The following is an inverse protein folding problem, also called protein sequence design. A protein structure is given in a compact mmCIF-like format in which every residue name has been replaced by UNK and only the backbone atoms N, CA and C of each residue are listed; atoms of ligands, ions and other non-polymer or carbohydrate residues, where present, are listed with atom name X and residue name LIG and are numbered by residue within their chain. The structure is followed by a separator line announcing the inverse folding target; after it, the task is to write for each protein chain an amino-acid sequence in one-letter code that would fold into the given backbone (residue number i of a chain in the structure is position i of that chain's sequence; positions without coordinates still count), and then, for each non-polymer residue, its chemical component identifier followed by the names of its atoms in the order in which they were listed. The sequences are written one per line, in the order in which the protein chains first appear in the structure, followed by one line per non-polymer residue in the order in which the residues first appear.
data_IF_502070898927
#
_entry.id   IF_502070898927
#
_cell.length_a   1.000
_cell.length_b   1.000
_cell.length_c   1.000
_cell.angle_alpha   90.00
_cell.angle_beta   90.00
_cell.angle_gamma   90.00
#
_symmetry.space_group_name_H-M   'P 1'
#
loop_
_entity.id
_entity.type
_entity.pdbx_description
1 polymer ?
#
# COMPACT_ATOMS: atom_id res chain seq x y z
N UNK A 1 -13.44 -21.95 1.46
CA UNK A 1 -13.31 -20.99 0.62
C UNK A 1 -14.65 -20.52 -0.01
N UNK A 2 -14.58 -19.35 0.24
CA UNK A 2 -16.15 -18.99 -0.77
C UNK A 2 -15.42 -18.00 -1.86
N UNK A 3 -15.83 -18.60 -3.13
CA UNK A 3 -15.29 -18.51 -4.69
C UNK A 3 -16.14 -17.39 -5.25
N UNK A 4 -15.63 -16.51 -5.33
CA UNK A 4 -16.05 -15.15 -5.95
C UNK A 4 -16.18 -15.37 -7.39
N UNK A 5 -15.92 -16.22 -8.27
CA UNK A 5 -15.61 -16.61 -9.64
C UNK A 5 -17.48 -16.31 -10.55
N UNK A 6 -18.70 -16.41 -9.51
CA UNK A 6 -19.77 -16.19 -9.73
C UNK A 6 -20.12 -14.80 -10.03
N UNK A 7 -19.48 -13.99 -8.72
CA UNK A 7 -19.95 -12.48 -9.18
C UNK A 7 -18.90 -11.75 -9.44
N UNK A 8 -17.26 -12.31 -10.22
CA UNK A 8 -16.63 -11.49 -10.64
C UNK A 8 -16.62 -11.05 -11.56
N UNK A 9 -16.95 -9.52 -12.14
CA UNK A 9 -17.68 -9.10 -13.13
C UNK A 9 -16.15 -8.29 -14.14
N UNK A 10 -15.91 -8.81 -15.33
CA UNK A 10 -15.30 -7.79 -15.86
C UNK A 10 -15.10 -6.16 -15.35
N UNK A 11 -16.00 -5.25 -14.51
CA UNK A 11 -15.76 -4.26 -13.61
C UNK A 11 -15.00 -4.48 -12.37
N UNK A 12 -14.87 -5.50 -11.92
CA UNK A 12 -14.16 -5.53 -10.99
C UNK A 12 -13.02 -6.31 -11.01
N UNK A 13 -12.94 -6.61 -12.07
CA UNK A 13 -11.32 -7.31 -12.67
C UNK A 13 -10.78 -5.62 -12.92
N UNK A 14 -11.30 -4.65 -13.37
CA UNK A 14 -10.61 -3.78 -14.28
C UNK A 14 -10.27 -2.65 -13.06
N UNK A 15 -11.60 -2.84 -11.71
CA UNK A 15 -11.33 -2.26 -10.80
C UNK A 15 -9.93 -2.48 -10.19
N UNK A 16 -9.83 -3.83 -9.81
CA UNK A 16 -8.75 -4.64 -9.15
C UNK A 16 -7.42 -4.43 -9.30
N UNK A 17 -7.30 -4.37 -11.02
CA UNK A 17 -6.26 -4.17 -11.79
C UNK A 17 -5.78 -2.51 -11.76
N UNK A 18 -6.96 -1.56 -11.76
CA UNK A 18 -6.37 -0.34 -11.53
C UNK A 18 -5.71 -0.37 -9.70
N UNK A 19 -6.10 -0.80 -8.97
CA UNK A 19 -6.08 -0.43 -7.58
C UNK A 19 -4.24 -1.40 -7.36
N UNK A 20 -4.14 -2.47 -8.26
CA UNK A 20 -3.10 -3.08 -7.77
C UNK A 20 -1.51 -2.25 -8.59
N UNK A 21 -2.21 -1.59 -9.93
CA UNK A 21 -1.14 -0.30 -10.44
C UNK A 21 -1.42 0.97 -9.89
N UNK A 22 -2.20 1.37 -8.59
CA UNK A 22 -2.21 2.52 -8.02
C UNK A 22 -1.25 2.30 -6.53
N UNK A 23 -1.34 0.92 -5.95
CA UNK A 23 -0.49 0.51 -4.96
C UNK A 23 0.58 0.72 -5.31
N UNK A 24 1.62 0.02 -6.30
CA UNK A 24 2.34 0.31 -7.42
C UNK A 24 3.33 1.23 -8.05
N UNK A 25 2.79 2.27 -7.66
CA UNK A 25 2.78 3.93 -8.43
C UNK A 25 2.88 4.53 -7.04
N UNK A 26 4.17 5.87 -7.75
CA UNK A 26 3.83 7.18 -6.87
C UNK A 26 2.41 7.70 -6.86
N UNK A 27 1.45 8.14 -5.71
CA UNK A 27 2.23 8.41 -4.31
C UNK A 27 2.68 7.47 -3.32
N UNK A 28 1.53 5.97 -3.66
CA UNK A 28 1.78 5.11 -2.71
C UNK A 28 3.22 4.58 -2.62
N UNK A 29 3.84 3.85 -3.46
CA UNK A 29 5.10 3.53 -3.52
C UNK A 29 5.99 4.47 -3.60
N UNK A 30 7.04 5.31 -2.46
CA UNK A 30 7.89 6.20 -2.73
C UNK A 30 9.20 5.61 -2.01
N UNK A 31 10.24 6.23 -2.87
CA UNK A 31 11.60 6.31 -2.47
C UNK A 31 11.98 6.06 -1.14
N UNK A 32 12.58 5.44 -0.42
CA UNK A 32 13.13 5.28 0.53
C UNK A 32 13.76 6.48 0.87
N UNK A 33 13.85 7.42 2.21
CA UNK A 33 14.62 8.28 2.69
C UNK A 33 15.75 7.48 3.65
N UNK A 34 17.06 7.84 3.71
CA UNK A 34 18.01 7.42 4.03
C UNK A 34 18.06 9.00 5.12
N UNK A 35 17.71 9.73 5.92
CA UNK A 35 17.95 10.20 6.46
C UNK A 35 17.79 10.34 7.70
N UNK A 36 17.69 9.20 8.74
CA UNK A 36 17.81 8.66 9.80
C UNK A 36 16.18 8.62 10.22
N UNK A 37 15.32 8.86 9.48
CA UNK A 37 14.23 8.50 10.21
C UNK A 37 13.83 6.98 9.83
N UNK A 38 13.38 6.41 10.68
CA UNK A 38 13.16 5.07 11.15
C UNK A 38 11.85 4.41 10.05
N UNK A 39 12.57 3.04 9.44
CA UNK A 39 11.33 2.23 8.93
C UNK A 39 10.59 1.13 9.50
N UNK A 40 9.03 0.89 9.29
CA UNK A 40 8.74 0.96 9.83
C UNK A 40 8.02 -0.77 9.25
N UNK A 41 7.95 -2.02 10.40
CA UNK A 41 7.69 -3.04 9.52
C UNK A 41 6.58 -3.62 10.03
N UNK A 42 5.75 -3.81 9.15
CA UNK A 42 4.51 -4.69 10.05
C UNK A 42 4.26 -5.36 9.44
N UNK A 43 4.19 -6.82 9.68
CA UNK A 43 4.11 -8.59 9.53
C UNK A 43 2.96 -8.67 10.32
N UNK A 44 2.47 -9.84 9.77
CA UNK A 44 0.94 -10.97 10.03
C UNK A 44 1.64 -12.29 9.82
N UNK A 45 1.67 -12.96 10.58
CA UNK A 45 1.64 -14.27 11.15
C UNK A 45 0.62 -15.56 10.64
N UNK A 46 -0.50 -14.86 10.77
CA UNK A 46 -1.87 -15.95 11.43
C UNK A 46 -2.41 -17.14 9.85
N UNK A 47 -1.00 -17.02 9.54
CA UNK A 47 -1.22 -18.20 8.37
C UNK A 47 -0.41 -18.88 8.59
N UNK A 48 -0.28 -20.22 8.51
CA UNK A 48 0.49 -21.48 8.82
C UNK A 48 1.63 -21.79 7.62
N UNK A 49 1.25 -21.48 6.79
CA UNK A 49 1.91 -21.61 5.49
C UNK A 49 2.59 -20.43 4.45
N UNK A 50 2.21 -18.82 5.34
CA UNK A 50 2.34 -18.31 4.52
C UNK A 50 2.50 -16.83 5.71
N UNK A 51 3.74 -15.96 5.29
CA UNK A 51 3.82 -14.96 6.06
C UNK A 51 3.59 -13.79 5.16
N UNK A 52 2.99 -12.62 5.67
CA UNK A 52 3.13 -10.98 4.87
C UNK A 52 3.83 -9.99 5.84
N UNK A 53 4.45 -9.18 4.74
CA UNK A 53 5.00 -8.05 5.61
C UNK A 53 4.48 -7.08 4.82
N UNK A 54 4.35 -5.50 5.43
CA UNK A 54 4.80 -4.15 4.36
C UNK A 54 5.87 -3.25 5.12
N UNK A 55 6.49 -3.09 4.51
CA UNK A 55 7.72 -2.25 4.95
C UNK A 55 7.30 -0.55 4.68
N UNK A 56 7.30 0.16 5.46
CA UNK A 56 6.87 1.61 5.42
C UNK A 56 7.75 2.59 6.35
N UNK A 57 7.56 3.73 5.90
CA UNK A 57 8.24 5.40 6.43
C UNK A 57 7.10 6.27 6.49
N UNK A 58 7.70 7.20 7.30
CA UNK A 58 7.23 8.18 7.55
C UNK A 58 7.31 9.85 6.83
N UNK A 59 6.59 10.12 5.95
CA UNK A 59 6.91 11.20 4.88
C UNK A 59 6.44 12.50 5.13
N UNK A 60 6.88 13.58 4.68
CA UNK A 60 5.99 14.66 4.90
C UNK A 60 5.35 15.10 3.56
N UNK A 61 4.07 15.33 3.25
CA UNK A 61 3.69 15.82 1.96
C UNK A 61 3.63 17.24 2.33
N UNK A 62 3.08 18.15 1.15
CA UNK A 62 2.29 19.18 1.32
C UNK A 62 1.31 19.32 0.46
N UNK A 63 0.49 19.58 1.10
CA UNK A 63 -1.08 19.30 0.29
C UNK A 63 -0.79 20.79 -0.46
N UNK A 64 -1.75 20.94 -1.64
CA UNK A 64 -1.94 21.97 -1.92
C UNK A 64 -1.96 23.58 -1.74
N UNK A 65 -2.91 23.04 -0.99
CA UNK A 65 -2.90 24.71 0.48
C UNK A 65 -1.59 25.06 0.99
N UNK A 66 -0.87 24.40 0.91
CA UNK A 66 0.78 24.60 1.39
C UNK A 66 0.50 23.88 3.31
N UNK A 67 -0.37 23.42 3.84
CA UNK A 67 -0.44 22.34 4.80
C UNK A 67 0.28 21.48 4.57
N UNK A 68 1.31 21.13 5.61
CA UNK A 68 2.21 19.78 5.45
C UNK A 68 1.50 18.69 6.72
N UNK A 69 1.43 17.57 5.85
CA UNK A 69 0.92 16.55 6.72
C UNK A 69 1.74 15.20 6.62
N UNK A 70 1.83 14.62 7.85
CA UNK A 70 2.80 13.16 7.83
C UNK A 70 2.29 11.76 7.38
N UNK A 71 2.60 11.27 6.23
CA UNK A 71 2.02 9.98 5.49
C UNK A 71 2.81 8.75 5.76
N UNK A 72 2.48 8.02 6.12
CA UNK A 72 3.01 6.33 5.68
C UNK A 72 2.84 5.81 5.08
N UNK A 73 4.15 5.75 3.99
CA UNK A 73 3.99 5.11 2.51
C UNK A 73 4.73 3.75 2.63
#
# INVERSE_FOLDING_TARGET
AHSLVECWTNTHERAFLMLKAALVSDPVLQAPIFDGRPFIVTSDRRCKDRFGAVLSQRVQDTLPNGTKMTRVH
#
